data_IF_531937313470
#
_entry.id   IF_531937313470
#
_cell.length_a   1.000
_cell.length_b   1.000
_cell.length_c   1.000
_cell.angle_alpha   90.00
_cell.angle_beta   90.00
_cell.angle_gamma   90.00
#
_symmetry.space_group_name_H-M   'P 1'
#
loop_
_entity.id
_entity.type
_entity.pdbx_description
1 polymer ?
#
# COMPACT_ATOMS: atom_id res chain seq x y z
N UNK A 1 30.05 54.83 6.90
CA UNK A 1 29.46 54.05 5.40
C UNK A 1 29.12 52.65 5.15
N UNK A 2 28.08 51.85 6.10
CA UNK A 2 27.82 50.89 5.77
C UNK A 2 27.66 50.08 4.78
N UNK A 3 28.45 49.58 3.42
CA UNK A 3 27.78 48.87 2.43
C UNK A 3 27.17 47.52 2.78
N UNK A 4 25.65 47.59 2.53
CA UNK A 4 24.80 46.67 2.46
C UNK A 4 25.28 45.67 1.53
N UNK A 5 26.06 44.55 1.64
CA UNK A 5 26.20 43.74 0.59
C UNK A 5 25.26 42.83 0.37
N UNK A 6 24.93 43.39 -0.81
CA UNK A 6 23.08 42.29 -1.28
C UNK A 6 23.80 40.95 -2.12
N UNK A 7 23.37 39.56 -1.50
CA UNK A 7 23.35 38.34 -1.67
C UNK A 7 22.86 38.60 -3.15
N UNK A 8 23.84 38.52 -4.36
CA UNK A 8 23.46 38.44 -5.26
C UNK A 8 23.83 37.08 -5.63
N UNK A 9 23.32 35.90 -5.57
CA UNK A 9 22.98 34.77 -5.63
C UNK A 9 24.32 33.37 -5.24
N UNK A 10 23.72 32.68 -4.89
CA UNK A 10 24.83 31.67 -4.03
C UNK A 10 25.53 31.32 -4.36
N UNK A 11 25.77 31.19 -6.00
CA UNK A 11 26.86 31.20 -7.05
C UNK A 11 28.17 31.49 -6.60
N UNK A 12 28.40 32.99 -6.29
CA UNK A 12 29.43 34.11 -5.82
C UNK A 12 29.80 33.04 -4.27
N UNK A 13 29.04 32.67 -3.43
CA UNK A 13 29.93 32.21 -2.77
C UNK A 13 30.52 30.90 -2.76
N UNK A 14 30.67 30.20 -3.81
CA UNK A 14 31.53 28.85 -3.74
C UNK A 14 33.11 28.81 -3.87
N UNK A 15 34.10 28.96 -2.71
CA UNK A 15 35.01 29.03 -2.72
C UNK A 15 35.85 27.97 -3.16
N UNK A 16 35.38 26.51 -3.09
CA UNK A 16 36.01 25.53 -3.99
C UNK A 16 35.55 24.97 -5.29
N UNK A 17 35.73 24.95 -6.07
CA UNK A 17 35.13 24.77 -7.44
C UNK A 17 35.13 23.04 -7.42
N UNK A 18 35.82 22.20 -7.04
CA UNK A 18 36.37 20.97 -6.57
C UNK A 18 34.67 20.37 -5.71
N UNK A 19 34.74 20.57 -4.88
CA UNK A 19 33.70 20.18 -4.06
C UNK A 19 32.08 20.47 -4.82
N UNK A 20 31.71 21.25 -5.34
CA UNK A 20 30.93 21.65 -6.08
C UNK A 20 30.63 20.65 -7.54
N UNK A 21 31.91 20.24 -7.98
CA UNK A 21 31.75 19.46 -9.38
C UNK A 21 31.55 17.82 -8.34
N UNK A 22 32.18 17.38 -7.15
CA UNK A 22 31.72 16.43 -6.44
C UNK A 22 30.53 16.29 -6.03
N UNK A 23 29.99 17.25 -5.80
CA UNK A 23 28.24 17.26 -5.09
C UNK A 23 27.77 17.43 -6.50
N UNK A 24 27.64 17.76 -7.50
CA UNK A 24 27.20 17.09 -8.88
C UNK A 24 27.09 15.99 -9.33
N UNK A 25 28.50 15.73 -9.11
CA UNK A 25 28.33 14.25 -9.78
C UNK A 25 28.20 12.80 -8.37
N UNK A 26 27.76 12.97 -7.45
CA UNK A 26 26.94 12.69 -6.36
C UNK A 26 25.04 12.87 -6.96
N UNK A 27 24.86 13.77 -6.95
CA UNK A 27 23.71 14.20 -7.66
C UNK A 27 23.64 13.87 -8.88
N UNK A 28 23.98 13.41 -9.88
CA UNK A 28 23.73 12.61 -11.21
C UNK A 28 23.92 11.10 -10.51
N UNK A 29 24.96 10.55 -9.67
CA UNK A 29 24.87 9.26 -9.63
C UNK A 29 23.63 8.97 -8.49
N UNK A 30 22.68 9.83 -7.95
CA UNK A 30 22.00 9.71 -7.20
C UNK A 30 20.59 9.83 -7.89
N UNK A 31 20.45 10.56 -8.74
CA UNK A 31 19.55 10.67 -9.98
C UNK A 31 19.55 9.68 -11.29
N UNK A 32 20.77 8.83 -11.10
CA UNK A 32 20.77 7.71 -11.59
C UNK A 32 20.72 6.73 -11.74
N UNK A 33 21.10 6.58 -10.03
CA UNK A 33 20.93 5.29 -9.30
C UNK A 33 19.21 4.82 -9.69
N UNK A 34 19.31 3.86 -10.68
CA UNK A 34 17.96 3.14 -10.57
C UNK A 34 17.51 2.69 -9.66
N UNK A 35 16.59 2.61 -9.00
CA UNK A 35 16.05 1.72 -7.97
C UNK A 35 16.49 0.29 -8.76
N UNK A 36 16.73 -0.75 -8.40
CA UNK A 36 16.96 -2.01 -7.90
C UNK A 36 15.46 -2.63 -8.61
N UNK A 37 15.68 -2.83 -9.89
CA UNK A 37 14.04 -3.42 -10.24
C UNK A 37 13.40 -4.64 -9.33
N UNK A 38 12.78 -3.80 -8.40
CA UNK A 38 11.68 -4.71 -7.51
C UNK A 38 11.41 -5.96 -8.09
N UNK A 39 11.66 -6.97 -7.78
CA UNK A 39 11.20 -8.73 -8.51
C UNK A 39 9.70 -8.21 -8.72
N UNK A 40 9.15 -8.73 -9.84
CA UNK A 40 7.96 -8.80 -10.10
C UNK A 40 7.22 -10.10 -9.20
N UNK A 41 6.75 -9.30 -8.17
CA UNK A 41 6.16 -10.07 -7.05
C UNK A 41 4.49 -10.42 -7.40
N UNK A 42 3.91 -11.28 -7.24
CA UNK A 42 2.28 -11.04 -7.24
C UNK A 42 1.62 -10.75 -6.41
N UNK A 43 1.71 -11.06 -5.05
CA UNK A 43 1.97 -10.82 -3.82
C UNK A 43 2.85 -10.53 -2.74
N UNK A 44 2.67 -10.29 -1.22
CA UNK A 44 3.29 -10.75 -0.45
C UNK A 44 2.49 -11.11 0.78
N UNK A 45 2.74 -12.10 1.40
CA UNK A 45 1.65 -12.94 2.50
C UNK A 45 3.33 -13.26 3.21
N UNK A 46 3.48 -12.48 4.47
CA UNK A 46 3.77 -12.95 5.73
C UNK A 46 3.41 -13.91 6.33
N UNK A 47 4.37 -15.52 6.25
CA UNK A 47 3.85 -16.64 6.70
C UNK A 47 4.48 -16.70 8.92
N UNK A 48 5.58 -16.10 8.32
CA UNK A 48 6.03 -16.07 9.63
C UNK A 48 7.45 -15.08 9.75
N UNK A 49 8.08 -15.04 10.87
CA UNK A 49 9.41 -13.55 10.97
C UNK A 49 10.89 -13.84 10.20
N UNK A 50 10.73 -15.20 9.52
CA UNK A 50 11.75 -15.52 8.04
C UNK A 50 11.24 -15.72 7.02
N UNK A 51 10.12 -16.34 6.74
CA UNK A 51 9.39 -16.26 5.72
C UNK A 51 8.36 -15.21 5.39
N UNK A 52 8.21 -14.92 4.08
CA UNK A 52 7.09 -14.75 2.91
C UNK A 52 7.27 -14.87 1.63
N UNK A 53 6.10 -14.78 1.53
CA UNK A 53 5.26 -15.99 0.27
C UNK A 53 5.21 -14.72 -0.73
N UNK A 54 5.48 -15.16 -2.03
CA UNK A 54 5.35 -13.58 -2.89
C UNK A 54 4.91 -14.43 -4.18
N UNK A 55 4.70 -16.07 -4.59
CA UNK A 55 3.86 -16.32 -5.06
C UNK A 55 3.19 -17.73 -5.09
N UNK A 56 1.88 -18.05 -5.44
CA UNK A 56 1.51 -19.16 -4.98
C UNK A 56 1.73 -20.47 -4.76
N UNK A 57 3.15 -20.27 -5.42
CA UNK A 57 3.91 -21.61 -5.88
C UNK A 57 4.93 -22.29 -4.47
N UNK A 58 4.33 -20.75 -3.68
CA UNK A 58 5.89 -21.12 -2.27
C UNK A 58 5.04 -21.60 -1.27
N UNK A 59 3.45 -22.02 -1.64
CA UNK A 59 3.16 -22.71 -0.12
C UNK A 59 3.16 -24.09 -0.61
N UNK A 60 3.74 -24.63 0.38
CA UNK A 60 4.04 -26.23 0.49
C UNK A 60 2.58 -27.13 0.74
N UNK A 61 1.64 -26.13 1.95
CA UNK A 61 0.13 -26.83 2.08
C UNK A 61 -0.46 -26.36 0.66
N UNK A 62 -1.38 -27.84 0.34
CA UNK A 62 -2.32 -27.62 -0.97
C UNK A 62 -3.48 -27.00 -0.33
N UNK A 63 -3.63 -27.47 0.84
CA UNK A 63 -4.94 -26.55 1.78
C UNK A 63 -4.75 -24.91 1.89
N UNK A 64 -3.52 -25.10 2.37
CA UNK A 64 -3.25 -23.53 2.24
C UNK A 64 -3.11 -22.74 1.55
N UNK A 65 -2.57 -23.22 0.42
CA UNK A 65 -3.05 -22.55 -0.88
C UNK A 65 -4.25 -22.43 -1.68
N UNK A 66 -5.18 -23.20 -1.55
CA UNK A 66 -6.32 -23.23 -1.73
C UNK A 66 -7.11 -22.11 -0.89
N UNK A 67 -7.24 -22.22 0.70
CA UNK A 67 -7.76 -20.97 1.73
C UNK A 67 -6.68 -19.25 1.32
N UNK A 68 -5.63 -19.62 0.74
CA UNK A 68 -4.74 -17.99 0.59
C UNK A 68 -5.42 -18.08 -0.99
N UNK A 69 -6.24 -18.29 -1.91
CA UNK A 69 -7.03 -18.02 -3.12
C UNK A 69 -8.06 -18.09 -2.71
N UNK A 70 -8.89 -18.69 -1.81
CA UNK A 70 -10.02 -17.75 -1.36
C UNK A 70 -9.65 -16.30 -0.56
N UNK A 71 -8.78 -16.44 0.12
CA UNK A 71 -8.38 -14.88 1.10
C UNK A 71 -8.12 -13.81 0.19
N UNK A 72 -7.68 -13.75 -1.03
CA UNK A 72 -7.63 -13.20 -2.21
C UNK A 72 -8.60 -13.09 -2.69
N UNK A 73 -9.78 -13.73 -3.33
CA UNK A 73 -11.04 -13.31 -3.65
C UNK A 73 -11.75 -12.39 -2.73
N UNK A 74 -11.68 -12.82 -1.93
CA UNK A 74 -12.52 -12.06 -0.71
C UNK A 74 -11.82 -10.34 -0.21
N UNK A 75 -10.58 -10.58 -0.20
CA UNK A 75 -9.99 -9.14 -0.40
C UNK A 75 -10.08 -8.54 -1.52
N UNK A 76 -10.02 -8.77 -2.79
CA UNK A 76 -10.44 -8.07 -3.90
C UNK A 76 -11.96 -7.53 -3.71
N UNK A 77 -12.98 -8.65 -3.43
CA UNK A 77 -14.38 -7.89 -3.28
C UNK A 77 -14.41 -7.19 -2.23
N UNK A 78 -13.55 -6.92 -0.68
CA UNK A 78 -13.39 -6.07 0.25
C UNK A 78 -12.77 -4.54 -0.44
N UNK A 79 -11.91 -4.84 -1.46
CA UNK A 79 -11.70 -3.42 -1.69
C UNK A 79 -12.81 -3.03 -2.60
N UNK A 80 -13.42 -3.99 -3.19
CA UNK A 80 -14.50 -3.53 -4.50
C UNK A 80 -15.85 -2.96 -3.39
N UNK A 81 -16.18 -3.33 -2.30
CA UNK A 81 -16.74 -2.95 -1.42
C UNK A 81 -16.83 -1.38 -1.17
N UNK A 82 -15.14 -1.43 -0.63
CA UNK A 82 -14.79 0.37 -0.07
C UNK A 82 -14.76 0.87 -1.02
N UNK A 83 -14.31 0.90 -2.58
CA UNK A 83 -14.91 2.12 -3.38
C UNK A 83 -16.07 2.47 -3.53
N UNK A 84 -16.76 1.01 -3.69
CA UNK A 84 -18.71 1.86 -3.76
C UNK A 84 -18.84 2.77 -2.11
N UNK A 85 -18.47 1.91 -1.34
CA UNK A 85 -18.75 2.85 -0.28
C UNK A 85 -18.37 4.18 -0.54
N UNK A 86 -17.43 4.43 -1.00
CA UNK A 86 -16.50 5.82 -1.11
C UNK A 86 -17.32 6.50 -2.17
N UNK A 87 -17.83 6.06 -3.27
CA UNK A 87 -18.88 6.57 -4.18
C UNK A 87 -20.19 6.79 -3.87
N UNK A 88 -20.97 6.05 -2.66
CA UNK A 88 -22.04 6.71 -2.01
C UNK A 88 -21.60 7.88 -1.15
N UNK A 89 -20.44 7.67 -1.00
CA UNK A 89 -20.53 8.49 0.43
C UNK A 89 -19.86 10.34 -0.14
N UNK A 90 -19.59 10.03 -1.18
CA UNK A 90 -19.08 11.44 -2.53
C UNK A 90 -20.37 12.27 -2.66
N UNK A 91 -21.87 10.63 -3.21
CA UNK A 91 -22.94 10.97 -3.65
C UNK A 91 -23.38 11.63 -2.42
N UNK A 92 -23.74 10.87 -1.14
CA UNK A 92 -24.40 11.85 -0.14
C UNK A 92 -23.56 13.00 0.23
N UNK A 93 -22.60 13.61 0.25
CA UNK A 93 -22.43 14.51 0.12
C UNK A 93 -23.05 16.05 -0.76
N UNK A 94 -22.97 15.55 -1.49
CA UNK A 94 -23.70 15.96 -3.02
C UNK A 94 -25.25 15.99 -3.05
N UNK A 95 -25.88 15.06 -2.28
CA UNK A 95 -27.09 14.90 -2.37
C UNK A 95 -28.10 15.81 -1.67
N UNK A 96 -29.49 15.88 -2.11
CA UNK A 96 -30.18 16.75 -1.28
C UNK A 96 -30.57 15.97 0.14
N UNK A 97 -31.29 16.37 1.01
CA UNK A 97 -31.96 15.84 1.94
C UNK A 97 -32.86 14.65 1.79
N UNK A 98 -33.93 14.56 1.10
CA UNK A 98 -34.29 12.91 0.58
C UNK A 98 -33.47 11.95 -0.14
N UNK A 99 -32.43 12.60 -0.91
CA UNK A 99 -31.52 11.37 -1.59
C UNK A 99 -30.75 11.02 -0.26
N UNK A 100 -30.24 12.08 1.33
CA UNK A 100 -29.51 11.55 1.80
C UNK A 100 -29.95 10.51 2.85
N UNK A 101 -31.72 10.73 3.22
CA UNK A 101 -32.35 9.98 3.85
C UNK A 101 -32.31 8.80 3.23
N UNK A 102 -32.41 8.16 1.99
CA UNK A 102 -32.41 7.31 1.25
C UNK A 102 -30.96 6.64 1.19
N UNK A 103 -30.19 7.36 1.22
CA UNK A 103 -28.44 6.61 0.96
C UNK A 103 -27.97 6.40 2.28
N UNK A 104 -28.61 6.93 3.55
CA UNK A 104 -27.57 7.01 5.12
C UNK A 104 -27.85 5.70 5.21
N UNK A 105 -28.97 4.77 5.11
CA UNK A 105 -29.43 3.28 5.73
C UNK A 105 -28.33 2.66 4.73
N UNK A 106 -27.97 2.56 3.28
CA UNK A 106 -27.60 1.89 2.20
C UNK A 106 -25.36 2.02 3.22
N UNK A 107 -25.58 3.21 3.30
CA UNK A 107 -23.64 3.40 3.21
C UNK A 107 -23.65 2.82 4.56
N UNK A 108 -24.68 2.71 5.97
CA UNK A 108 -24.22 2.21 7.09
C UNK A 108 -24.69 0.58 6.86
N UNK A 109 -25.42 -0.12 5.83
CA UNK A 109 -25.37 -1.15 5.66
C UNK A 109 -23.75 -2.03 5.00
N UNK A 110 -23.29 -1.27 4.15
CA UNK A 110 -22.15 -1.12 3.94
C UNK A 110 -21.12 -1.46 4.15
N UNK A 111 -21.23 -0.03 5.58
CA UNK A 111 -20.07 -0.37 6.56
C UNK A 111 -20.15 -2.00 7.86
N UNK A 112 -21.37 -1.65 7.85
CA UNK A 112 -21.73 -3.07 8.53
C UNK A 112 -20.70 -4.64 8.35
N UNK A 113 -21.31 -4.67 6.70
CA UNK A 113 -20.89 -5.85 5.86
C UNK A 113 -19.14 -5.97 5.86
N UNK A 114 -18.73 -4.59 5.15
CA UNK A 114 -17.41 -4.25 5.53
C UNK A 114 -15.96 -4.66 6.93
N UNK A 115 -17.01 -4.50 7.79
CA UNK A 115 -16.62 -4.66 9.45
C UNK A 115 -16.73 -6.34 8.89
N UNK A 116 -17.30 -7.06 9.37
CA UNK A 116 -17.67 -8.24 8.94
C UNK A 116 -16.69 -9.28 8.40
N UNK A 117 -16.50 -8.52 6.39
CA UNK A 117 -15.51 -8.85 5.79
C UNK A 117 -14.15 -8.75 6.38
N UNK A 118 -13.64 -7.78 6.73
CA UNK A 118 -12.79 -7.55 7.44
C UNK A 118 -12.43 -8.66 8.50
N UNK A 119 -12.81 -9.17 8.96
CA UNK A 119 -13.00 -9.97 10.62
C UNK A 119 -12.72 -11.22 9.99
N UNK A 120 -13.47 -11.87 8.74
CA UNK A 120 -13.12 -12.82 8.09
C UNK A 120 -11.82 -12.36 7.36
N UNK A 121 -11.41 -12.00 6.97
CA UNK A 121 -10.09 -11.91 6.29
C UNK A 121 -8.88 -12.27 7.38
N UNK A 122 -8.96 -11.59 8.52
CA UNK A 122 -8.26 -11.74 9.49
C UNK A 122 -8.21 -13.25 10.34
N UNK A 123 -9.15 -13.83 10.02
CA UNK A 123 -9.58 -15.19 10.69
C UNK A 123 -9.11 -16.10 9.44
N UNK A 124 -9.64 -15.66 8.23
CA UNK A 124 -8.82 -16.80 6.83
C UNK A 124 -7.07 -16.55 7.00
N UNK A 125 -6.87 -15.28 6.98
CA UNK A 125 -5.12 -15.06 7.15
C UNK A 125 -4.75 -16.06 8.03
N UNK A 126 -4.83 -15.87 9.22
CA UNK A 126 -4.70 -16.51 10.52
C UNK A 126 -4.76 -18.31 10.23
N UNK A 127 -5.94 -18.42 9.49
CA UNK A 127 -6.08 -20.39 9.04
C UNK A 127 -4.95 -20.36 8.17
N UNK A 128 -4.79 -19.35 7.11
CA UNK A 128 -3.31 -20.12 6.38
C UNK A 128 -2.53 -19.85 6.71
N UNK A 129 -1.66 -19.66 7.85
CA UNK A 129 -0.38 -19.50 8.62
C UNK A 129 -0.35 -20.64 9.10
N UNK A 130 -1.83 -21.24 10.12
CA UNK A 130 -1.83 -22.13 10.50
C UNK A 130 -1.41 -23.79 10.05
N UNK A 131 -2.58 -23.97 8.79
CA UNK A 131 -2.32 -24.80 7.86
C UNK A 131 -1.08 -25.06 7.24
N UNK A 132 -0.56 -24.03 7.05
CA UNK A 132 0.94 -24.04 6.03
C UNK A 132 1.95 -24.44 7.73
N UNK A 133 2.00 -23.91 8.26
CA UNK A 133 2.82 -24.24 9.78
C UNK A 133 2.84 -25.75 9.63
N UNK A 134 1.66 -26.51 10.07
CA UNK A 134 0.93 -27.83 10.31
C UNK A 134 1.28 -28.93 9.47
N UNK A 135 1.00 -28.35 7.61
CA UNK A 135 1.45 -29.41 6.65
C UNK A 135 2.71 -29.23 6.13
N UNK A 136 3.76 -28.19 6.41
CA UNK A 136 4.97 -27.88 6.39
C UNK A 136 5.82 -28.73 7.32
N UNK A 137 5.25 -29.62 8.25
CA UNK A 137 6.29 -31.05 8.90
C UNK A 137 6.40 -31.87 8.16
#
# INVERSE_FOLDING_TARGET
MIRLAKLHALRETWKNKNEVAEAQQRLAEAINHKPQERKSVDFEFVIDDRTTYNFLQDFKSKEARLLFQKYQQNRKDFEQQKDRLEELRNSYIKANKAEKDRIAPTILEIEKQMLQMNENLDTLEINVRNLEKTNSK
#
